data_IF_593832255790
#
_entry.id   IF_593832255790
#
_cell.length_a   1.000
_cell.length_b   1.000
_cell.length_c   1.000
_cell.angle_alpha   90.00
_cell.angle_beta   90.00
_cell.angle_gamma   90.00
#
_symmetry.space_group_name_H-M   'P 1'
#
loop_
_entity.id
_entity.type
_entity.pdbx_description
1 polymer ?
#
# COMPACT_ATOMS: atom_id res chain seq x y z
N UNK A 1 -69.68 -22.19 9.95
CA UNK A 1 -69.07 -20.85 10.22
C UNK A 1 -67.68 -20.35 10.81
N UNK A 2 -67.68 -20.60 12.47
CA UNK A 2 -66.40 -20.72 12.65
C UNK A 2 -65.19 -21.02 12.65
N UNK A 3 -65.44 -22.30 12.31
CA UNK A 3 -63.99 -23.46 11.56
C UNK A 3 -63.26 -22.62 10.29
N UNK A 4 -64.04 -21.96 9.41
CA UNK A 4 -63.65 -21.26 8.10
C UNK A 4 -62.83 -19.90 8.92
N UNK A 5 -63.69 -19.25 9.86
CA UNK A 5 -62.94 -17.63 10.63
C UNK A 5 -62.06 -18.01 11.04
N UNK A 6 -61.35 -19.24 11.93
CA UNK A 6 -60.34 -20.16 12.77
C UNK A 6 -58.91 -20.16 11.55
N UNK A 7 -59.49 -20.58 10.45
CA UNK A 7 -58.47 -21.17 9.57
C UNK A 7 -58.22 -19.90 8.80
N UNK A 8 -59.05 -19.14 8.31
CA UNK A 8 -58.72 -17.87 7.82
C UNK A 8 -57.44 -17.19 9.05
N UNK A 9 -57.73 -17.09 10.21
CA UNK A 9 -56.78 -16.26 11.09
C UNK A 9 -55.74 -17.19 11.26
N UNK A 10 -55.30 -18.55 11.03
CA UNK A 10 -54.15 -19.39 11.39
C UNK A 10 -53.58 -18.90 9.93
N UNK A 11 -54.18 -19.14 8.88
CA UNK A 11 -53.42 -18.35 7.60
C UNK A 11 -52.73 -16.73 7.58
N UNK A 12 -54.03 -15.83 8.21
CA UNK A 12 -52.90 -14.63 8.35
C UNK A 12 -51.73 -14.78 8.91
N UNK A 13 -52.35 -14.96 10.22
CA UNK A 13 -50.61 -15.53 11.11
C UNK A 13 -49.89 -15.98 10.53
N UNK A 14 -49.91 -17.27 9.64
CA UNK A 14 -48.67 -17.70 8.62
C UNK A 14 -48.17 -16.81 7.75
N UNK A 15 -48.76 -16.13 7.01
CA UNK A 15 -48.57 -14.71 6.13
C UNK A 15 -48.06 -14.14 6.31
N UNK A 16 -48.17 -13.27 7.95
CA UNK A 16 -47.01 -12.35 8.64
C UNK A 16 -45.73 -12.89 9.13
N UNK A 17 -45.58 -14.25 9.49
CA UNK A 17 -44.70 -14.85 10.03
C UNK A 17 -43.75 -15.09 8.59
N UNK A 18 -44.40 -15.13 7.70
CA UNK A 18 -43.61 -15.35 6.17
C UNK A 18 -43.05 -14.11 5.83
N UNK A 19 -43.86 -13.23 5.66
CA UNK A 19 -42.54 -11.80 5.87
C UNK A 19 -42.11 -11.85 6.27
N UNK A 20 -42.08 -11.86 7.59
CA UNK A 20 -41.08 -11.42 8.90
C UNK A 20 -40.12 -11.94 8.49
N UNK A 21 -40.20 -13.30 8.42
CA UNK A 21 -38.89 -14.23 7.83
C UNK A 21 -38.23 -13.72 6.30
N UNK A 22 -38.58 -13.16 5.76
CA UNK A 22 -38.23 -12.61 4.41
C UNK A 22 -37.84 -11.52 4.01
N UNK A 23 -38.31 -10.60 5.05
CA UNK A 23 -37.46 -9.59 5.70
C UNK A 23 -36.30 -9.39 6.02
N UNK A 24 -36.27 -10.46 7.50
CA UNK A 24 -35.42 -10.45 8.42
C UNK A 24 -33.86 -11.24 6.99
N UNK A 25 -34.47 -11.92 6.43
CA UNK A 25 -33.61 -13.10 5.46
C UNK A 25 -32.82 -11.74 4.41
N UNK A 26 -34.25 -10.94 4.14
CA UNK A 26 -33.38 -10.18 2.18
C UNK A 26 -32.39 -8.61 3.52
N UNK A 27 -32.82 -8.38 4.64
CA UNK A 27 -32.71 -7.52 5.33
C UNK A 27 -31.00 -8.06 5.50
N UNK A 28 -30.36 -8.82 6.09
CA UNK A 28 -29.11 -9.75 6.43
C UNK A 28 -28.38 -9.91 5.47
N UNK A 29 -29.44 -10.40 4.44
CA UNK A 29 -28.33 -10.41 2.81
C UNK A 29 -27.81 -8.26 2.59
N UNK A 30 -28.85 -8.05 2.99
CA UNK A 30 -28.62 -6.54 2.37
C UNK A 30 -27.04 -6.18 2.92
N UNK A 31 -27.38 -6.16 4.29
CA UNK A 31 -26.27 -5.66 5.14
C UNK A 31 -24.95 -7.08 5.18
N UNK A 32 -24.88 -7.85 5.00
CA UNK A 32 -23.91 -8.59 5.23
C UNK A 32 -23.23 -8.37 3.97
N UNK A 33 -23.93 -8.18 2.47
CA UNK A 33 -23.39 -8.11 1.07
C UNK A 33 -22.79 -6.83 1.54
N UNK A 34 -23.11 -5.53 1.72
CA UNK A 34 -22.62 -4.13 2.17
C UNK A 34 -21.77 -4.08 3.35
N UNK A 35 -21.55 -5.49 3.90
CA UNK A 35 -20.42 -5.36 5.11
C UNK A 35 -19.07 -6.04 4.14
N UNK A 36 -19.54 -7.02 3.67
CA UNK A 36 -18.59 -7.99 2.50
C UNK A 36 -17.85 -7.06 1.71
N UNK A 37 -18.95 -6.01 0.97
CA UNK A 37 -17.98 -5.73 0.07
C UNK A 37 -17.76 -4.24 0.52
N UNK A 38 -17.92 -3.94 2.21
CA UNK A 38 -16.93 -2.26 2.41
C UNK A 38 -16.16 -2.75 3.72
N UNK A 39 -16.16 -3.57 4.00
CA UNK A 39 -15.21 -4.44 4.92
C UNK A 39 -14.66 -5.13 5.61
N UNK A 40 -15.19 -6.53 4.93
CA UNK A 40 -14.29 -8.01 4.71
C UNK A 40 -13.29 -7.82 4.25
N UNK A 41 -13.04 -6.91 2.51
CA UNK A 41 -11.78 -7.26 2.38
C UNK A 41 -10.61 -6.42 2.89
N UNK A 42 -10.30 -6.32 4.19
CA UNK A 42 -9.22 -5.52 4.86
C UNK A 42 -9.23 -4.34 4.40
N UNK A 43 -7.64 -3.40 4.56
CA UNK A 43 -7.43 -2.61 4.04
C UNK A 43 -7.03 -2.32 2.23
N UNK A 44 -7.69 -1.80 1.40
CA UNK A 44 -7.85 -1.90 0.16
C UNK A 44 -6.96 -0.80 -0.04
N UNK A 45 -5.84 -0.77 -1.66
CA UNK A 45 -4.97 -0.21 -1.90
C UNK A 45 -5.74 1.06 -2.42
N UNK A 46 -5.55 2.24 -2.44
CA UNK A 46 -6.08 3.10 -3.33
C UNK A 46 -5.41 3.75 -4.08
N UNK A 47 -6.30 3.76 -5.84
CA UNK A 47 -4.97 3.90 -6.44
C UNK A 47 -4.56 5.46 -6.48
N UNK A 48 -3.25 5.57 -7.24
CA UNK A 48 -3.00 6.84 -7.77
C UNK A 48 -3.71 6.98 -9.29
N UNK A 49 -4.05 8.35 -9.07
CA UNK A 49 -4.54 9.27 -10.48
C UNK A 49 -2.72 9.04 -11.82
N UNK A 50 -2.79 8.14 -12.41
CA UNK A 50 -1.54 7.56 -13.34
C UNK A 50 -1.60 9.23 -14.30
N UNK A 51 -2.49 9.68 -14.60
CA UNK A 51 -2.29 11.09 -15.51
C UNK A 51 -1.84 12.39 -14.71
N UNK A 52 -1.89 12.29 -13.40
CA UNK A 52 -1.27 13.50 -12.19
C UNK A 52 -0.01 13.36 -12.36
N UNK A 53 0.98 12.39 -12.63
CA UNK A 53 2.40 11.67 -12.45
C UNK A 53 2.89 11.29 -13.82
N UNK A 54 2.09 11.82 -14.91
CA UNK A 54 2.80 11.28 -16.13
C UNK A 54 4.11 11.84 -16.62
N UNK A 55 5.22 10.98 -16.92
CA UNK A 55 6.39 11.77 -17.70
C UNK A 55 5.84 12.29 -18.76
N UNK A 56 6.43 13.59 -18.85
CA UNK A 56 6.25 14.05 -19.85
C UNK A 56 5.11 15.13 -20.18
N UNK A 57 4.47 15.05 -19.37
CA UNK A 57 3.18 15.88 -19.42
C UNK A 57 3.29 17.29 -18.56
N UNK A 58 3.26 18.22 -18.77
CA UNK A 58 3.08 19.94 -18.71
C UNK A 58 2.53 20.42 -17.54
N UNK A 59 1.58 19.81 -17.18
CA UNK A 59 0.99 19.78 -15.41
C UNK A 59 1.15 18.66 -14.72
N UNK A 60 1.97 17.65 -15.05
CA UNK A 60 2.42 16.92 -13.95
C UNK A 60 2.95 17.17 -12.76
N UNK A 61 3.07 16.15 -11.54
CA UNK A 61 3.18 16.24 -10.16
C UNK A 61 4.56 15.95 -9.56
N UNK A 62 4.97 15.09 -10.57
CA UNK A 62 6.51 14.65 -10.52
C UNK A 62 7.64 16.08 -10.14
N UNK A 63 8.92 15.66 -9.81
CA UNK A 63 9.94 16.25 -9.80
C UNK A 63 10.44 16.16 -11.04
N UNK A 64 10.74 17.38 -11.72
CA UNK A 64 11.43 17.86 -12.83
C UNK A 64 12.82 18.10 -13.01
N UNK A 65 13.34 16.62 -13.16
CA UNK A 65 15.27 16.96 -13.38
C UNK A 65 15.81 16.39 -14.71
N UNK A 66 16.64 17.30 -15.12
CA UNK A 66 17.47 16.61 -16.59
C UNK A 66 18.68 15.75 -15.95
N UNK A 67 19.10 14.89 -17.07
CA UNK A 67 20.19 14.05 -17.03
C UNK A 67 20.69 14.51 -18.45
N UNK A 68 22.40 14.60 -17.92
CA UNK A 68 22.89 14.57 -19.18
C UNK A 68 22.80 12.98 -19.67
N UNK A 69 22.73 12.03 -19.21
CA UNK A 69 22.61 10.83 -19.61
C UNK A 69 20.93 10.51 -20.15
N UNK A 70 21.10 10.13 -21.77
CA UNK A 70 19.66 10.00 -22.40
C UNK A 70 20.13 8.32 -22.44
N UNK A 71 18.63 7.35 -22.60
CA UNK A 71 18.87 5.91 -23.08
C UNK A 71 17.86 6.11 -24.27
N UNK A 72 18.34 5.89 -25.45
CA UNK A 72 17.11 5.95 -26.09
C UNK A 72 17.24 4.45 -27.20
N UNK A 73 18.36 4.01 -26.79
CA UNK A 73 18.58 2.43 -27.45
C UNK A 73 18.53 1.23 -26.22
N UNK A 74 17.61 -0.12 -26.67
CA UNK A 74 17.48 -1.18 -25.73
C UNK A 74 16.99 -0.47 -24.27
N UNK A 75 15.95 0.56 -24.35
CA UNK A 75 15.31 1.06 -23.46
C UNK A 75 14.60 0.11 -22.17
N UNK A 76 15.25 -0.24 -20.98
CA UNK A 76 14.72 -1.13 -19.93
C UNK A 76 13.05 -0.73 -19.35
N UNK A 77 12.44 -2.00 -19.33
CA UNK A 77 10.75 -1.49 -18.62
C UNK A 77 11.08 -1.19 -17.51
N UNK A 78 10.52 -0.22 -16.98
CA UNK A 78 10.47 -0.37 -15.63
C UNK A 78 8.54 -0.33 -15.01
N UNK A 79 8.39 -0.68 -13.69
CA UNK A 79 7.52 -1.06 -13.17
C UNK A 79 7.28 -0.65 -11.95
N UNK A 80 6.19 -0.94 -11.39
CA UNK A 80 6.71 -0.87 -9.39
C UNK A 80 5.65 -0.60 -8.58
N UNK A 81 6.08 -0.09 -7.73
CA UNK A 81 4.97 0.00 -6.16
C UNK A 81 3.95 1.48 -6.71
N UNK A 82 2.24 1.45 -6.11
CA UNK A 82 1.99 2.63 -7.16
C UNK A 82 2.80 3.90 -5.51
N UNK A 83 3.03 3.69 -4.80
CA UNK A 83 3.74 4.95 -3.68
C UNK A 83 4.89 5.35 -4.56
N UNK A 84 5.43 4.38 -5.05
CA UNK A 84 6.63 4.96 -5.57
C UNK A 84 6.69 5.56 -7.06
N UNK A 85 5.35 5.33 -7.68
CA UNK A 85 5.09 6.03 -8.93
C UNK A 85 5.77 6.62 -9.30
N UNK A 86 5.55 8.37 -8.35
CA UNK A 86 6.17 9.57 -8.76
C UNK A 86 7.09 9.21 -8.84
N UNK A 87 8.51 8.77 -8.03
CA UNK A 87 9.75 9.14 -8.37
C UNK A 87 9.83 8.30 -9.58
N UNK A 88 9.59 6.84 -9.86
CA UNK A 88 10.14 6.24 -11.10
C UNK A 88 9.45 6.93 -12.08
N UNK A 89 8.50 7.73 -12.30
CA UNK A 89 8.04 8.95 -13.21
C UNK A 89 8.90 9.45 -13.47
N UNK A 90 9.49 10.29 -12.86
CA UNK A 90 10.53 11.31 -12.71
C UNK A 90 11.88 10.49 -13.34
N UNK A 91 12.22 9.51 -12.71
CA UNK A 91 13.52 8.75 -13.59
C UNK A 91 12.95 8.51 -14.88
N UNK A 92 11.48 8.29 -15.44
CA UNK A 92 11.57 8.18 -16.72
C UNK A 92 11.93 9.79 -17.18
N UNK A 93 11.07 10.45 -16.94
CA UNK A 93 11.43 12.03 -17.74
C UNK A 93 12.46 11.96 -17.64
N UNK A 94 13.42 12.01 -16.67
CA UNK A 94 14.74 12.34 -16.79
C UNK A 94 15.63 11.29 -17.88
N UNK A 95 15.80 10.36 -17.78
CA UNK A 95 16.42 9.32 -18.65
C UNK A 95 15.73 9.05 -20.19
N UNK A 96 14.95 9.07 -20.53
CA UNK A 96 13.75 7.93 -21.70
C UNK A 96 13.93 9.54 -22.60
N UNK A 97 13.42 9.07 -24.13
CA UNK A 97 12.52 9.52 -24.92
C UNK A 97 11.26 9.80 -24.46
N UNK A 98 10.53 11.13 -25.02
CA UNK A 98 9.05 10.79 -24.76
C UNK A 98 8.45 9.88 -25.34
N UNK A 99 8.40 9.33 -26.54
CA UNK A 99 7.70 8.03 -27.63
C UNK A 99 8.21 7.11 -26.79
N UNK A 100 8.59 6.90 -25.69
CA UNK A 100 8.79 5.71 -25.08
C UNK A 100 7.63 5.66 -23.53
N UNK A 101 7.43 6.25 -23.43
CA UNK A 101 5.87 6.36 -22.75
C UNK A 101 4.71 6.52 -23.36
N UNK A 102 3.59 5.18 -23.50
CA UNK A 102 2.84 5.08 -23.96
C UNK A 102 1.33 5.00 -23.04
N UNK A 103 0.10 5.90 -23.19
CA UNK A 103 -0.76 5.98 -22.69
C UNK A 103 -1.75 6.11 -23.02
N UNK A 104 -3.00 5.74 -22.90
CA UNK A 104 -4.33 5.85 -23.55
C UNK A 104 -5.20 6.51 -22.93
N UNK A 105 -5.40 7.47 -21.74
CA UNK A 105 -5.68 7.81 -21.48
C UNK A 105 -6.22 7.09 -19.80
N UNK A 106 -6.39 6.17 -19.53
CA UNK A 106 -6.50 5.14 -18.40
C UNK A 106 -5.67 4.60 -17.81
N UNK A 107 -4.96 3.43 -18.75
CA UNK A 107 -3.46 2.82 -18.30
C UNK A 107 -2.09 3.17 -19.26
N UNK A 108 -1.21 2.64 -18.51
CA UNK A 108 -0.13 2.34 -19.90
C UNK A 108 -0.35 1.12 -20.58
N UNK A 109 -0.20 1.42 -22.23
CA UNK A 109 -0.06 0.48 -23.10
C UNK A 109 0.81 -0.64 -23.08
N UNK A 110 0.94 -2.06 -22.88
CA UNK A 110 1.93 -2.88 -22.65
C UNK A 110 3.55 -2.91 -23.10
N UNK A 111 3.47 -1.92 -24.36
CA UNK A 111 4.24 -1.73 -25.18
C UNK A 111 5.08 -0.32 -24.65
N UNK A 112 4.53 0.29 -23.49
CA UNK A 112 4.89 1.43 -23.06
C UNK A 112 6.21 0.99 -21.99
N UNK A 113 7.59 1.96 -21.59
CA UNK A 113 8.61 1.26 -21.16
C UNK A 113 8.43 2.00 -19.68
N UNK A 114 7.37 2.51 -19.08
CA UNK A 114 6.51 2.21 -17.74
C UNK A 114 5.27 1.91 -17.54
N UNK A 115 5.37 0.97 -16.45
CA UNK A 115 4.02 0.16 -16.59
C UNK A 115 3.70 0.48 -14.96
N UNK A 116 2.81 0.55 -14.04
CA UNK A 116 2.04 0.71 -12.45
C UNK A 116 1.22 -0.53 -12.11
N UNK A 117 1.66 -1.19 -11.74
CA UNK A 117 1.14 -2.29 -11.78
C UNK A 117 1.24 -2.16 -10.25
N UNK A 118 1.78 -2.19 -9.54
CA UNK A 118 1.82 -2.31 -8.03
C UNK A 118 2.90 -3.89 -7.60
N UNK A 119 3.30 -3.38 -6.48
CA UNK A 119 4.10 -4.53 -5.30
C UNK A 119 3.75 -5.67 -5.96
N UNK A 120 3.04 -6.13 -6.06
CA UNK A 120 2.28 -7.48 -5.95
C UNK A 120 2.76 -8.05 -7.58
N UNK A 121 2.17 -7.47 -8.39
CA UNK A 121 2.42 -7.69 -9.49
C UNK A 121 3.87 -7.45 -10.64
N UNK A 122 4.15 -6.43 -9.97
CA UNK A 122 5.69 -5.92 -10.98
C UNK A 122 6.64 -6.93 -10.07
N UNK A 123 6.36 -7.74 -8.56
CA UNK A 123 7.60 -8.48 -8.32
C UNK A 123 7.44 -9.95 -9.16
N UNK A 124 5.78 -9.92 -9.34
CA UNK A 124 5.77 -11.54 -10.66
C UNK A 124 6.66 -11.30 -12.01
N UNK A 125 6.44 -9.97 -12.24
CA UNK A 125 6.86 -9.38 -14.20
C UNK A 125 8.45 -9.77 -14.00
N UNK A 126 8.86 -8.54 -12.91
CA UNK A 126 10.71 -8.23 -12.87
C UNK A 126 10.98 -10.43 -12.67
N UNK A 127 10.45 -11.23 -11.62
CA UNK A 127 10.73 -12.04 -11.64
C UNK A 127 10.64 -13.20 -12.86
N UNK A 128 9.46 -13.06 -13.78
CA UNK A 128 9.07 -13.37 -15.29
C UNK A 128 9.79 -13.50 -16.27
N UNK A 129 10.64 -12.25 -16.08
CA UNK A 129 11.50 -11.40 -16.95
C UNK A 129 10.91 -10.36 -18.06
N UNK A 130 9.27 -10.05 -17.99
CA UNK A 130 8.50 -9.16 -18.43
C UNK A 130 8.63 -7.90 -17.74
N UNK A 131 9.14 -7.30 -17.05
CA UNK A 131 9.83 -6.17 -16.92
C UNK A 131 11.41 -6.13 -16.25
N UNK A 132 12.08 -5.00 -16.67
CA UNK A 132 13.50 -5.13 -16.48
C UNK A 132 13.79 -4.57 -15.20
N UNK A 133 13.15 -3.46 -14.49
CA UNK A 133 13.69 -2.76 -13.29
C UNK A 133 12.28 -2.52 -12.43
N UNK A 134 12.10 -3.39 -11.40
CA UNK A 134 10.94 -2.67 -10.44
C UNK A 134 11.31 -1.48 -9.17
N UNK A 135 10.37 -0.19 -8.71
CA UNK A 135 11.04 0.20 -7.75
C UNK A 135 9.76 -0.39 -6.61
N UNK A 136 10.10 -0.59 -5.80
CA UNK A 136 9.51 -1.59 -4.61
C UNK A 136 9.90 -1.42 -3.27
N UNK A 137 9.41 -1.62 -2.12
CA UNK A 137 10.08 -2.34 -0.67
C UNK A 137 10.57 -3.63 -0.97
N UNK A 138 11.11 -4.09 -0.03
CA UNK A 138 12.01 -5.35 -0.10
C UNK A 138 10.64 -6.57 0.20
N UNK A 139 11.25 -7.48 -0.56
CA UNK A 139 10.41 -9.00 -1.67
C UNK A 139 9.93 -9.69 -0.43
N UNK A 140 8.52 -10.01 -0.38
CA UNK A 140 7.81 -10.85 1.23
C UNK A 140 8.63 -12.09 0.55
N UNK A 141 8.57 -13.25 1.81
CA UNK A 141 8.91 -14.32 1.93
C UNK A 141 8.41 -15.10 0.71
N UNK A 142 7.22 -15.27 0.21
CA UNK A 142 6.44 -15.48 -1.29
C UNK A 142 7.40 -15.75 -2.35
N UNK A 143 7.39 -13.86 -2.57
CA UNK A 143 8.13 -13.63 -3.58
C UNK A 143 9.54 -13.83 -3.67
N UNK A 144 10.00 -14.26 -2.83
CA UNK A 144 11.56 -14.97 -2.91
C UNK A 144 11.46 -16.49 -2.82
N UNK A 145 10.32 -16.87 -2.79
CA UNK A 145 10.03 -18.57 -2.89
C UNK A 145 9.41 -18.19 -4.28
N UNK A 146 9.08 -17.63 -4.65
CA UNK A 146 8.94 -17.81 -6.36
C UNK A 146 10.18 -17.52 -7.52
N UNK A 147 10.36 -16.44 -6.64
CA UNK A 147 11.62 -16.35 -7.83
C UNK A 147 12.87 -17.29 -7.06
N UNK A 148 13.49 -18.19 -6.07
CA UNK A 148 13.61 -19.32 -5.97
C UNK A 148 13.24 -20.43 -6.77
N UNK A 149 12.05 -20.48 -7.11
CA UNK A 149 10.97 -21.16 -7.81
C UNK A 149 11.46 -21.18 -9.53
N UNK A 150 12.05 -20.19 -9.88
CA UNK A 150 12.57 -20.16 -11.02
C UNK A 150 14.26 -19.42 -11.35
N UNK A 151 14.33 -20.26 -10.12
CA UNK A 151 16.50 -20.27 -10.16
C UNK A 151 16.22 -18.53 -10.37
N UNK A 152 15.80 -17.23 -10.33
CA UNK A 152 16.08 -15.95 -10.57
C UNK A 152 16.29 -16.00 -9.29
N UNK A 153 17.67 -14.98 -9.05
CA UNK A 153 17.93 -14.08 -8.17
C UNK A 153 18.13 -12.36 -8.28
N UNK A 154 17.67 -11.65 -7.45
CA UNK A 154 17.05 -10.74 -7.45
C UNK A 154 18.69 -9.90 -7.34
N UNK A 155 18.76 -8.43 -7.38
CA UNK A 155 19.58 -7.49 -7.08
C UNK A 155 18.45 -6.32 -6.41
N UNK A 156 18.67 -5.84 -5.27
CA UNK A 156 18.37 -4.86 -4.32
C UNK A 156 19.41 -3.85 -4.39
N UNK A 157 19.14 -2.35 -4.69
CA UNK A 157 19.64 -1.37 -4.56
C UNK A 157 18.89 -0.58 -3.63
N UNK A 158 19.19 -0.31 -2.28
CA UNK A 158 18.44 0.88 -1.31
C UNK A 158 18.55 2.17 -2.33
N UNK A 159 17.68 2.96 -2.63
CA UNK A 159 17.58 4.04 -2.71
C UNK A 159 17.19 5.12 -2.66
N UNK A 160 16.20 4.70 -1.08
CA UNK A 160 15.67 5.83 0.08
C UNK A 160 15.10 4.78 1.01
N UNK A 161 15.04 5.47 2.06
CA UNK A 161 14.00 5.47 3.65
C UNK A 161 12.27 6.03 3.10
N UNK A 162 12.01 5.44 3.95
CA UNK A 162 10.14 5.37 4.57
C UNK A 162 9.70 5.02 6.05
N UNK A 163 9.20 5.37 6.45
CA UNK A 163 8.29 5.45 7.72
C UNK A 163 7.16 4.57 7.33
N UNK A 164 7.38 3.20 7.98
CA UNK A 164 6.54 2.31 8.32
C UNK A 164 5.39 2.93 9.27
N UNK A 165 3.84 3.45 9.17
CA UNK A 165 3.07 4.25 9.84
C UNK A 165 1.90 3.50 10.20
N UNK A 166 1.34 3.66 11.68
CA UNK A 166 0.04 3.22 11.68
C UNK A 166 -0.89 4.27 11.68
N UNK A 167 -2.36 4.09 11.22
CA UNK A 167 -3.12 5.10 11.13
C UNK A 167 -4.31 4.91 11.60
N UNK A 168 -5.15 5.91 12.15
CA UNK A 168 -6.58 6.04 13.12
C UNK A 168 -7.34 6.91 12.55
N UNK A 169 -8.53 7.00 12.87
CA UNK A 169 -8.90 8.39 12.37
C UNK A 169 -9.04 8.98 13.29
N UNK A 170 -8.91 10.30 12.41
CA UNK A 170 -8.56 11.89 13.04
C UNK A 170 -8.58 12.09 14.53
N UNK A 171 -10.35 11.55 14.60
CA UNK A 171 -11.50 11.76 15.85
C UNK A 171 -11.02 10.45 16.84
N UNK A 172 -9.70 9.77 16.95
CA UNK A 172 -9.59 9.06 17.99
C UNK A 172 -8.50 9.82 18.94
N UNK A 173 -8.60 9.74 19.84
CA UNK A 173 -7.87 10.86 21.04
C UNK A 173 -6.59 10.03 21.61
N UNK A 174 -6.20 8.97 20.75
CA UNK A 174 -5.00 8.26 20.91
C UNK A 174 -3.58 9.01 19.85
N UNK A 175 -2.76 9.81 20.20
CA UNK A 175 -1.58 10.39 19.58
C UNK A 175 -0.29 9.41 19.37
N UNK A 176 -0.11 8.45 20.08
CA UNK A 176 1.38 7.79 20.34
C UNK A 176 0.57 5.78 21.14
N UNK A 177 1.38 5.04 20.51
CA UNK A 177 1.52 3.88 20.85
C UNK A 177 2.73 3.51 21.02
N UNK A 178 3.07 2.17 21.87
CA UNK A 178 3.91 1.53 21.99
C UNK A 178 3.88 0.78 21.07
N UNK A 179 5.60 0.43 20.52
CA UNK A 179 5.66 -0.88 19.61
C UNK A 179 5.37 -2.21 20.36
N UNK A 180 5.01 -2.32 21.55
CA UNK A 180 4.27 -3.53 22.27
C UNK A 180 3.05 -3.19 22.19
N UNK A 181 2.53 -2.54 22.32
CA UNK A 181 1.13 -2.10 22.69
C UNK A 181 0.35 -2.40 21.07
N UNK A 182 1.50 -2.10 20.05
CA UNK A 182 0.99 -2.31 18.67
C UNK A 182 0.76 -3.79 18.46
N UNK A 183 2.05 -4.48 18.67
CA UNK A 183 1.74 -5.53 18.52
C UNK A 183 0.70 -6.43 19.54
N UNK A 184 0.58 -6.11 20.60
CA UNK A 184 -0.72 -6.61 21.69
C UNK A 184 -2.36 -6.63 20.58
N UNK A 185 -2.33 -5.57 20.15
CA UNK A 185 -3.75 -4.45 19.44
C UNK A 185 -3.43 -5.75 17.94
N UNK A 186 -2.61 -6.15 17.40
CA UNK A 186 -2.21 -6.95 16.41
C UNK A 186 -2.33 -8.48 16.74
N UNK A 187 -2.00 -8.78 18.21
CA UNK A 187 -2.20 -9.95 18.21
C UNK A 187 -3.49 -10.30 19.35
N UNK A 188 -4.16 -9.41 19.38
CA UNK A 188 -5.43 -9.33 20.00
C UNK A 188 -5.32 -9.43 21.52
N UNK A 189 -4.42 -8.92 22.37
CA UNK A 189 -3.89 -8.97 23.35
C UNK A 189 -4.61 -7.93 24.36
N UNK A 190 -4.74 -6.66 23.50
CA UNK A 190 -5.33 -5.48 23.34
C UNK A 190 -6.57 -5.40 22.48
N UNK A 191 -7.83 -5.48 23.11
CA UNK A 191 -8.93 -5.31 22.32
C UNK A 191 -10.02 -4.39 22.37
N UNK A 192 -9.80 -2.95 22.59
CA UNK A 192 -10.39 -2.07 23.04
C UNK A 192 -9.39 -0.88 23.63
N UNK A 193 -9.95 0.41 22.35
CA UNK A 193 -8.76 1.89 23.43
C UNK A 193 -8.65 2.15 24.70
N UNK A 194 -9.82 1.64 25.60
CA UNK A 194 -9.30 2.26 26.50
C UNK A 194 -8.96 1.73 27.52
N UNK A 195 -7.72 0.59 27.05
CA UNK A 195 -6.72 -0.41 27.99
C UNK A 195 -5.27 0.64 27.74
N UNK A 196 -5.06 1.16 26.72
CA UNK A 196 -4.27 2.07 25.75
C UNK A 196 -4.26 3.96 26.37
N UNK A 197 -5.92 3.93 26.95
CA UNK A 197 -5.67 5.67 27.37
C UNK A 197 -6.98 5.88 26.53
N UNK A 198 -7.62 5.60 25.44
CA UNK A 198 -8.07 6.32 24.56
C UNK A 198 -9.99 5.65 25.04
N UNK A 199 -10.97 6.04 23.90
CA UNK A 199 -12.38 5.49 24.71
C UNK A 199 -12.65 4.06 25.17
N UNK A 200 -14.00 3.77 25.90
CA UNK A 200 -14.41 3.08 25.74
C UNK A 200 -15.18 1.79 24.31
N UNK A 201 -14.20 1.76 23.43
CA UNK A 201 -14.58 1.09 21.63
C UNK A 201 -13.94 0.17 21.55
N UNK A 202 -14.21 -0.99 21.25
CA UNK A 202 -13.40 -2.30 20.44
C UNK A 202 -12.25 -1.40 19.50
N UNK A 203 -11.28 -2.49 19.48
CA UNK A 203 -10.14 -1.96 18.15
C UNK A 203 -10.65 -2.90 16.84
N UNK A 204 -10.45 -2.26 16.01
CA UNK A 204 -10.60 -3.42 14.67
C UNK A 204 -9.14 -3.14 13.86
N UNK A 205 -8.35 -3.97 14.71
CA UNK A 205 -7.16 -4.45 13.75
C UNK A 205 -6.94 -5.15 12.29
N UNK A 206 -6.88 -3.83 11.24
CA UNK A 206 -7.08 -3.57 9.47
C UNK A 206 -5.99 -4.47 9.50
N UNK A 207 -5.70 -5.41 8.11
CA UNK A 207 -4.87 -5.82 7.83
C UNK A 207 -4.70 -5.80 6.21
N UNK A 208 -3.72 -5.60 5.52
CA UNK A 208 -3.19 -5.44 4.02
C UNK A 208 -3.39 -7.13 3.37
N UNK A 209 -3.87 -6.90 2.15
CA UNK A 209 -3.37 -8.26 1.35
C UNK A 209 -2.04 -8.60 0.77
N UNK A 210 -2.22 -10.14 1.34
CA UNK A 210 -0.42 -10.36 0.97
C UNK A 210 0.06 -10.43 -0.38
N UNK A 211 1.48 -10.13 -0.24
CA UNK A 211 2.50 -10.03 -1.38
C UNK A 211 2.21 -8.54 -1.74
N UNK A 212 1.41 -7.66 -0.65
CA UNK A 212 1.63 -5.97 -0.68
C UNK A 212 2.61 -5.40 0.47
N UNK A 213 3.29 -4.35 -0.45
CA UNK A 213 4.64 -3.61 0.61
C UNK A 213 3.92 -3.55 1.93
N UNK A 214 2.87 -2.48 2.44
CA UNK A 214 2.37 -2.37 3.57
C UNK A 214 2.32 -3.69 4.26
N UNK A 215 1.71 -4.61 3.77
CA UNK A 215 1.62 -6.44 4.39
C UNK A 215 3.04 -6.69 4.76
N UNK A 216 4.26 -6.49 3.87
CA UNK A 216 5.17 -7.45 4.13
C UNK A 216 5.79 -6.64 5.26
N UNK A 217 6.13 -5.24 5.01
CA UNK A 217 6.17 -4.26 6.55
C UNK A 217 6.35 -4.91 7.57
N UNK A 218 4.34 -5.23 7.86
CA UNK A 218 3.93 -5.51 9.06
C UNK A 218 4.43 -6.64 9.65
N UNK A 219 4.50 -7.44 8.72
CA UNK A 219 5.37 -9.29 9.14
C UNK A 219 6.25 -9.04 9.62
N UNK A 220 7.09 -8.39 9.00
CA UNK A 220 8.72 -7.42 9.81
C UNK A 220 9.06 -7.48 11.08
N UNK A 221 7.92 -6.08 10.99
CA UNK A 221 7.65 -5.53 11.85
C UNK A 221 6.70 -6.54 13.45
N UNK A 222 6.02 -7.83 13.16
CA UNK A 222 5.67 -8.50 14.08
C UNK A 222 6.61 -9.82 14.28
N UNK A 223 7.51 -10.07 13.30
CA UNK A 223 8.92 -10.63 13.59
C UNK A 223 8.56 -12.04 13.84
N UNK A 224 7.86 -12.74 13.44
CA UNK A 224 7.46 -14.24 13.02
C UNK A 224 6.25 -14.06 14.26
N UNK A 225 5.53 -13.13 15.01
CA UNK A 225 4.54 -13.41 15.69
C UNK A 225 3.29 -13.49 14.90
N UNK A 226 2.39 -14.17 15.27
CA UNK A 226 1.47 -14.45 14.43
C UNK A 226 0.29 -13.68 14.88
N UNK A 227 -0.62 -12.82 13.72
CA UNK A 227 -1.65 -11.38 14.03
C UNK A 227 -2.95 -12.76 14.05
N UNK A 228 -4.02 -11.70 14.95
CA UNK A 228 -5.01 -12.24 14.85
C UNK A 228 -5.92 -11.78 13.93
N UNK A 229 -6.49 -12.65 12.89
CA UNK A 229 -7.26 -12.10 12.16
C UNK A 229 -8.35 -11.02 12.70
N UNK A 230 -8.75 -9.84 11.68
CA UNK A 230 -9.43 -8.77 12.27
C UNK A 230 -10.43 -9.44 12.55
N UNK A 231 -11.15 -8.59 13.29
CA UNK A 231 -12.33 -8.78 13.99
C UNK A 231 -14.00 -8.44 12.76
N UNK A 232 -14.99 -8.52 12.69
CA UNK A 232 -15.85 -8.52 11.80
C UNK A 232 -16.63 -7.55 12.46
N UNK A 233 -16.12 -6.44 13.31
CA UNK A 233 -17.53 -5.81 14.08
C UNK A 233 -17.79 -4.49 13.30
N UNK A 234 -18.77 -4.69 13.49
CA UNK A 234 -19.41 -2.86 12.83
C UNK A 234 -19.30 -1.33 13.85
N UNK A 235 -19.00 -1.95 14.75
CA UNK A 235 -18.71 -0.98 15.86
C UNK A 235 -17.14 -0.89 16.35
N UNK A 236 -16.75 0.14 16.41
CA UNK A 236 -15.16 -0.23 16.46
C UNK A 236 -14.45 1.02 16.48
N UNK A 237 -13.08 1.59 17.23
CA UNK A 237 -11.99 2.36 16.38
C UNK A 237 -11.24 1.38 14.92
N UNK A 238 -10.99 2.12 14.12
CA UNK A 238 -10.41 1.51 13.12
C UNK A 238 -8.42 1.90 13.44
N UNK A 239 -7.69 0.64 13.43
CA UNK A 239 -6.11 0.96 13.07
C UNK A 239 -5.50 -0.10 11.95
N UNK A 240 -4.81 1.03 11.18
CA UNK A 240 -4.68 0.24 10.01
C UNK A 240 -2.92 0.95 9.90
N UNK A 241 -1.83 0.38 8.59
CA UNK A 241 -0.68 0.27 8.75
C UNK A 241 -0.67 0.61 7.09
N UNK A 242 0.07 1.73 7.06
CA UNK A 242 0.67 1.67 5.28
C UNK A 242 2.31 2.40 5.70
N UNK A 243 2.71 3.39 4.49
CA UNK A 243 4.33 3.84 4.43
C UNK A 243 3.32 5.49 4.62
N UNK A 244 4.50 6.34 5.07
CA UNK A 244 4.03 7.84 5.29
C UNK A 244 3.54 8.39 4.03
N UNK A 245 4.74 8.52 2.87
CA UNK A 245 4.20 9.20 2.07
C UNK A 245 2.79 8.86 1.21
N UNK A 246 2.48 7.60 1.09
CA UNK A 246 1.44 7.06 0.51
C UNK A 246 0.50 7.71 1.17
N UNK A 247 0.14 7.61 2.55
CA UNK A 247 -1.17 7.99 3.29
C UNK A 247 -0.88 9.61 3.46
N UNK A 248 0.02 10.63 3.06
CA UNK A 248 0.09 11.95 3.21
C UNK A 248 -0.42 12.21 2.31
N UNK A 249 -0.07 11.79 0.82
CA UNK A 249 -0.17 12.05 -0.40
C UNK A 249 -0.93 11.89 -1.32
N UNK A 250 -1.51 10.45 -1.12
CA UNK A 250 -2.28 9.76 -1.78
C UNK A 250 -3.65 9.11 -0.98
N UNK A 251 -3.50 8.92 0.13
CA UNK A 251 -4.50 8.33 0.75
C UNK A 251 -5.51 9.73 1.88
N UNK A 252 -4.57 10.54 2.53
CA UNK A 252 -5.36 11.16 2.63
C UNK A 252 -6.32 12.07 2.61
N UNK A 253 -7.69 11.93 2.96
CA UNK A 253 -9.11 12.86 2.85
C UNK A 253 -9.33 13.89 3.91
N UNK A 254 -8.53 14.07 5.09
CA UNK A 254 -8.91 14.71 5.86
C UNK A 254 -9.48 13.94 7.29
N UNK A 255 -9.58 12.73 7.28
CA UNK A 255 -9.93 11.81 8.13
C UNK A 255 -9.29 10.99 8.74
N UNK A 256 -8.21 10.24 8.20
CA UNK A 256 -7.20 9.85 9.01
C UNK A 256 -5.69 10.77 9.95
N UNK A 257 -5.11 10.12 10.31
CA UNK A 257 -3.93 10.39 11.02
C UNK A 257 -3.06 9.56 11.31
N UNK A 258 -1.74 9.71 11.54
CA UNK A 258 -0.99 8.83 11.58
C UNK A 258 -0.57 9.13 13.38
N UNK A 259 -0.18 7.88 14.00
CA UNK A 259 0.22 7.55 15.14
C UNK A 259 1.79 7.59 15.53
N UNK A 260 2.15 8.39 16.59
CA UNK A 260 3.78 8.65 17.04
C UNK A 260 3.56 7.53 17.92
N UNK A 261 5.19 6.69 17.34
CA UNK A 261 5.45 5.44 18.16
C UNK A 261 6.61 5.42 18.49
N UNK A 262 6.17 5.28 20.04
CA UNK A 262 7.08 5.56 21.41
C UNK A 262 7.51 7.12 21.86
N UNK A 263 6.36 8.03 21.23
CA UNK A 263 6.70 9.36 21.16
C UNK A 263 7.16 10.07 20.73
N UNK A 264 7.74 9.75 19.11
CA UNK A 264 8.40 9.80 18.07
C UNK A 264 7.67 10.04 17.11
N UNK A 265 7.36 11.30 16.16
CA UNK A 265 6.34 11.41 15.15
C UNK A 265 7.08 11.01 13.84
N UNK A 266 6.55 10.40 12.74
CA UNK A 266 7.04 10.18 11.56
C UNK A 266 7.41 11.20 10.22
N UNK A 267 7.70 12.39 10.96
CA UNK A 267 8.38 13.30 9.78
C UNK A 267 9.74 12.96 9.37
N UNK A 268 9.78 13.19 7.96
CA UNK A 268 11.24 13.33 7.18
C UNK A 268 12.40 13.51 8.32
N UNK A 269 12.24 14.28 9.05
CA UNK A 269 13.49 14.76 10.76
C UNK A 269 13.89 13.71 10.97
N UNK A 270 13.09 12.85 11.90
CA UNK A 270 13.27 11.72 11.93
C UNK A 270 13.23 10.70 11.85
N UNK A 271 12.79 10.69 10.77
CA UNK A 271 13.46 9.29 9.52
C UNK A 271 14.71 9.47 9.24
N UNK A 272 14.94 10.38 8.75
CA UNK A 272 16.60 11.02 8.10
C UNK A 272 17.37 10.57 9.51
N UNK A 273 16.96 11.39 10.69
CA UNK A 273 18.28 11.26 11.82
C UNK A 273 17.52 9.46 12.33
N UNK A 274 17.45 8.89 12.00
CA UNK A 274 16.97 7.02 12.52
C UNK A 274 16.31 7.41 13.69
N UNK A 275 15.29 8.34 13.94
CA UNK A 275 14.83 7.99 15.35
C UNK A 275 13.52 7.73 15.40
N UNK A 276 12.92 7.94 14.11
CA UNK A 276 11.82 7.32 14.14
C UNK A 276 11.69 5.68 14.07
N UNK A 277 11.32 5.06 14.68
CA UNK A 277 11.78 3.46 15.38
C UNK A 277 11.61 2.55 14.13
N UNK A 278 10.47 2.80 13.11
CA UNK A 278 9.94 1.32 12.60
C UNK A 278 10.19 2.37 10.65
N UNK A 279 11.54 2.23 10.23
CA UNK A 279 12.25 2.77 9.12
C UNK A 279 12.27 1.77 7.81
N UNK A 280 11.91 1.52 7.09
CA UNK A 280 12.66 0.79 6.03
C UNK A 280 13.30 1.32 4.65
N UNK A 281 13.76 0.73 4.07
CA UNK A 281 14.07 1.28 2.74
C UNK A 281 13.21 0.83 1.91
N UNK A 282 13.21 1.50 0.55
CA UNK A 282 13.09 1.30 -0.74
C UNK A 282 13.74 1.17 -1.68
N UNK A 283 13.37 0.23 -2.76
CA UNK A 283 14.49 -0.66 -3.43
C UNK A 283 14.22 -0.26 -4.91
N UNK A 284 15.52 -0.04 -6.21
CA UNK A 284 15.66 -0.21 -7.24
C UNK A 284 15.86 -1.74 -7.47
N UNK A 285 15.04 -3.01 -8.45
CA UNK A 285 15.12 -3.96 -7.81
C UNK A 285 15.02 -4.79 -9.42
N UNK A 286 15.82 -5.65 -9.66
CA UNK A 286 16.46 -5.91 -11.27
C UNK A 286 16.91 -7.76 -10.96
N UNK A 287 16.67 -8.08 -11.66
CA UNK A 287 17.54 -10.17 -11.85
C UNK A 287 18.41 -9.45 -12.03
N UNK A 288 19.74 -10.30 -11.68
CA UNK A 288 21.05 -10.08 -11.25
C UNK A 288 21.23 -10.84 -12.84
N UNK A 289 20.75 -11.79 -13.50
CA UNK A 289 21.11 -12.61 -14.98
C UNK A 289 20.73 -11.29 -16.01
N UNK A 290 20.31 -10.18 -15.20
CA UNK A 290 19.94 -9.00 -16.54
C UNK A 290 20.58 -8.29 -17.29
N UNK A 291 20.95 -8.61 -18.54
CA UNK A 291 22.34 -8.33 -19.63
C UNK A 291 21.96 -6.81 -19.85
N UNK A 292 20.72 -6.33 -19.62
CA UNK A 292 20.85 -4.74 -19.94
C UNK A 292 22.06 -4.08 -19.49
N UNK A 293 22.75 -3.36 -20.26
CA UNK A 293 23.98 -2.73 -19.46
C UNK A 293 23.29 -1.11 -19.10
N UNK A 294 21.93 -0.56 -19.75
CA UNK A 294 21.28 0.42 -19.24
C UNK A 294 20.79 0.28 -18.21
N UNK A 295 20.82 -0.31 -17.14
CA UNK A 295 19.79 -0.79 -16.05
C UNK A 295 21.36 -0.15 -14.88
N UNK A 296 22.81 -0.41 -15.36
CA UNK A 296 23.92 0.00 -14.21
C UNK A 296 23.76 2.02 -15.05
N UNK A 297 23.40 2.66 -16.34
CA UNK A 297 22.81 4.04 -15.96
C UNK A 297 21.77 4.22 -15.40
N UNK A 298 20.99 3.43 -15.16
CA UNK A 298 20.10 3.98 -14.61
C UNK A 298 20.41 4.06 -12.94
N UNK A 299 21.02 2.84 -12.39
CA UNK A 299 21.07 2.74 -11.08
C UNK A 299 22.29 4.03 -10.47
N UNK A 300 23.29 4.40 -11.97
CA UNK A 300 24.32 5.17 -11.61
C UNK A 300 23.91 6.70 -11.60
N UNK A 301 22.48 6.98 -12.22
CA UNK A 301 21.85 7.94 -12.20
C UNK A 301 20.73 8.09 -10.59
N UNK A 302 20.01 7.44 -10.26
CA UNK A 302 19.28 7.18 -9.67
C UNK A 302 20.13 7.20 -8.16
N UNK A 303 21.35 7.01 -7.99
CA UNK A 303 22.27 6.85 -6.41
C UNK A 303 23.53 8.14 -7.06
N UNK A 304 23.00 9.24 -8.08
CA UNK A 304 23.68 10.62 -8.22
C UNK A 304 22.86 11.49 -7.43
N UNK A 305 23.35 12.72 -7.34
CA UNK A 305 22.75 13.97 -6.21
C UNK A 305 21.20 14.20 -7.29
N UNK A 306 21.38 14.31 -8.30
CA UNK A 306 20.14 14.39 -9.36
C UNK A 306 19.01 13.47 -8.74
N UNK A 307 19.44 12.15 -8.45
CA UNK A 307 18.34 10.91 -8.42
C UNK A 307 17.90 11.25 -6.99
N UNK A 308 18.89 11.40 -6.20
CA UNK A 308 18.90 11.78 -4.88
C UNK A 308 17.83 12.94 -4.43
N UNK A 309 17.85 13.80 -5.45
CA UNK A 309 17.64 14.79 -5.07
C UNK A 309 15.79 14.84 -5.30
N UNK A 310 16.01 13.72 -6.63
CA UNK A 310 13.70 13.67 -7.22
C UNK A 310 13.48 12.89 -5.99
N UNK A 311 14.22 11.85 -4.69
CA UNK A 311 13.57 11.19 -3.74
C UNK A 311 12.68 12.31 -2.66
N UNK A 312 14.26 12.83 -2.47
CA UNK A 312 13.72 14.42 -1.48
C UNK A 312 12.85 15.05 -1.55
N UNK A 313 12.81 15.72 -2.82
CA UNK A 313 11.59 17.05 -3.37
C UNK A 313 10.16 15.86 -3.44
N UNK A 314 10.36 14.28 -3.78
CA UNK A 314 9.20 14.38 -4.14
C UNK A 314 8.73 14.10 -2.23
N UNK A 315 9.54 13.72 -1.89
CA UNK A 315 9.10 13.92 -0.05
C UNK A 315 9.52 12.93 0.80
N UNK A 316 10.18 11.75 0.38
CA UNK A 316 10.98 10.51 0.52
C UNK A 316 12.19 11.13 0.99
N UNK A 317 13.16 10.36 1.88
CA UNK A 317 14.16 10.69 2.53
C UNK A 317 15.38 9.37 1.68
N UNK A 318 16.46 10.27 1.44
CA UNK A 318 17.32 9.98 0.36
C UNK A 318 17.97 8.64 1.29
N UNK A 319 19.22 7.86 0.37
CA UNK A 319 20.12 6.82 1.11
C UNK A 319 21.24 7.53 1.37
N UNK A 320 21.81 9.06 0.99
CA UNK A 320 22.63 9.68 1.39
C UNK A 320 23.12 10.70 2.17
N UNK A 321 21.44 10.81 2.59
CA UNK A 321 21.76 12.24 3.49
C UNK A 321 22.04 13.77 3.02
N UNK A 322 21.25 13.95 2.08
CA UNK A 322 21.61 15.44 1.55
C UNK A 322 20.85 16.61 2.32
#
# INVERSE_FOLDING_TARGET
>A
MEKNKFIKQILTIFVIILEFILFNYSFYNLVTKNYINNYGKGMQEKSINIESYLPFKDDSLIVHESSAIKIVDNIPQIDGATALYPIYSAYVEALYPKESVKYDGKDFLKDSKIQKTGTTVAYQRVIDGETDIIFCAKPSKKQLEYAESKNVELELVPIGKEAFVFIVNKNNNINSLSIEQIKDIYTGKIVNWNQVGGENKPIIALQRSEGSGSQTAMLSFMNGIEMKKSSQSFIGGKIGYSFRYYVESIVNDGNIKMLSINGIEPNIENIRNDKYPIVDNFYMIYRKDNTNENIEKIKKFVLSEKGQKIIEDTGYVSVNGY
#
